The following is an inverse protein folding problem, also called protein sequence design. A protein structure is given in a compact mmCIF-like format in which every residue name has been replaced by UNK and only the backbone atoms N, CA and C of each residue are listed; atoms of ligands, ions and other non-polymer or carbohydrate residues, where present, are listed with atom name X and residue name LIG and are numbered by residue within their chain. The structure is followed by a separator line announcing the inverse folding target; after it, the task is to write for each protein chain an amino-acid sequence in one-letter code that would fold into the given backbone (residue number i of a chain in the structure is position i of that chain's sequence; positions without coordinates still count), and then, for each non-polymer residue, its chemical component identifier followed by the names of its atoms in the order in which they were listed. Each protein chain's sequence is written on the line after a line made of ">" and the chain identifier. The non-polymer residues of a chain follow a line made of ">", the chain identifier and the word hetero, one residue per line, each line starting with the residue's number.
data_IF_044336641126
#
_entry.id   IF_044336641126
#
_cell.length_a   1.000
_cell.length_b   1.000
_cell.length_c   1.000
_cell.angle_alpha   90.00
_cell.angle_beta   90.00
_cell.angle_gamma   90.00
#
_symmetry.space_group_name_H-M   'P 1'
#
loop_
_entity.id
_entity.type
_entity.pdbx_description
1 polymer ?
#
# COMPACT_ATOMS: atom_id res chain seq x y z
N UNK A 1 -4.09 -14.38 7.75
CA UNK A 1 -3.97 -12.95 6.92
C UNK A 1 -3.78 -11.77 8.36
N UNK A 2 -3.18 -10.68 7.93
CA UNK A 2 -2.86 -9.55 9.26
C UNK A 2 -4.16 -9.13 9.99
N UNK A 3 -4.26 -8.87 10.90
CA UNK A 3 -6.09 -8.94 11.58
C UNK A 3 -6.56 -7.12 10.65
N UNK A 4 -4.75 -6.22 10.93
CA UNK A 4 -5.62 -5.21 10.33
C UNK A 4 -5.75 -4.92 8.98
N UNK A 5 -5.59 -6.52 8.11
CA UNK A 5 -6.01 -5.95 6.80
C UNK A 5 -7.59 -6.59 7.12
N UNK A 6 -7.88 -7.33 7.83
CA UNK A 6 -9.37 -7.79 8.01
C UNK A 6 -10.16 -6.62 8.45
N UNK A 7 -9.58 -5.40 9.33
CA UNK A 7 -10.23 -4.35 9.66
C UNK A 7 -10.47 -3.52 9.18
N UNK A 8 -8.89 -3.54 7.91
CA UNK A 8 -9.11 -2.56 6.91
C UNK A 8 -10.05 -2.77 5.25
N UNK A 9 -10.57 -3.96 5.33
CA UNK A 9 -11.37 -4.77 4.21
C UNK A 9 -10.15 -4.86 3.24
N UNK A 10 -9.20 -5.36 3.40
CA UNK A 10 -8.03 -5.41 2.22
C UNK A 10 -8.92 -6.59 1.19
N UNK A 11 -9.04 -5.99 -0.07
CA UNK A 11 -9.46 -7.03 -1.20
C UNK A 11 -8.95 -6.82 -2.31
N UNK A 12 -9.91 -6.82 -3.71
CA UNK A 12 -9.28 -6.74 -4.95
C UNK A 12 -9.81 -5.23 -5.16
N UNK A 13 -8.62 -4.34 -5.52
CA UNK A 13 -8.61 -3.19 -6.13
C UNK A 13 -9.94 -3.14 -7.14
N UNK A 14 -10.43 -2.35 -7.52
CA UNK A 14 -11.20 -1.56 -8.99
C UNK A 14 -10.35 -1.40 -10.22
N UNK A 15 -10.93 -1.36 -11.37
CA UNK A 15 -10.14 -0.84 -12.41
C UNK A 15 -9.32 0.83 -12.27
N UNK A 16 -9.92 2.08 -11.35
CA UNK A 16 -9.66 2.88 -10.95
C UNK A 16 -9.14 3.46 -9.66
N UNK A 17 -9.08 2.50 -8.65
CA UNK A 17 -8.92 2.78 -7.10
C UNK A 17 -8.09 1.13 -6.70
N UNK A 18 -6.49 1.21 -6.67
CA UNK A 18 -5.96 0.51 -5.89
C UNK A 18 -4.62 0.89 -5.46
N UNK A 19 -4.14 -0.02 -4.59
CA UNK A 19 -2.79 0.48 -3.59
C UNK A 19 -1.82 1.28 -4.44
N UNK A 20 -1.23 0.62 -5.62
CA UNK A 20 -0.36 1.20 -6.26
C UNK A 20 -0.64 3.15 -6.48
N UNK A 21 -2.12 3.37 -6.47
CA UNK A 21 -2.07 5.05 -7.08
C UNK A 21 -2.49 5.31 -5.37
N UNK A 22 -2.56 4.74 -4.23
CA UNK A 22 -2.78 5.26 -2.80
C UNK A 22 -1.22 5.99 -2.37
N UNK A 23 -1.27 7.09 -1.65
CA UNK A 23 -0.11 7.79 -1.20
C UNK A 23 0.07 7.37 0.05
N UNK A 24 -0.06 6.32 0.46
CA UNK A 24 0.80 4.83 1.94
C UNK A 24 1.20 3.68 1.32
N UNK A 25 0.98 3.99 -0.55
CA UNK A 25 1.75 2.84 -1.00
C UNK A 25 3.50 2.65 -1.25
N UNK A 26 4.37 2.33 -0.63
CA UNK A 26 5.41 2.00 -0.66
C UNK A 26 5.98 0.83 -1.58
N UNK A 27 6.14 1.36 -3.05
CA UNK A 27 6.45 -0.12 -4.07
C UNK A 27 7.69 -0.54 -3.59
N UNK A 28 8.57 0.04 -3.52
CA UNK A 28 10.06 -0.58 -3.17
C UNK A 28 10.89 -0.37 -1.66
N UNK A 29 9.99 -1.33 -0.49
CA UNK A 29 9.82 -1.15 0.86
C UNK A 29 11.53 -2.29 0.78
N UNK A 30 12.65 -2.77 1.20
CA UNK A 30 13.96 -3.10 1.42
C UNK A 30 13.52 -3.93 2.07
N UNK A 31 13.78 -5.76 1.83
CA UNK A 31 12.85 -6.72 2.97
C UNK A 31 15.03 -7.38 2.77
N UNK A 32 14.77 -7.67 4.64
CA UNK A 32 15.51 -8.27 5.12
C UNK A 32 15.61 -9.63 5.50
N UNK A 33 15.52 -10.96 5.49
CA UNK A 33 15.43 -12.33 6.27
C UNK A 33 15.86 -11.91 7.80
N UNK A 34 15.65 -13.46 8.38
CA UNK A 34 16.08 -12.94 9.72
C UNK A 34 17.63 -12.67 10.25
N UNK A 35 18.69 -13.51 9.44
CA UNK A 35 19.78 -13.15 9.37
C UNK A 35 20.30 -11.98 8.89
N UNK A 36 19.28 -10.83 8.57
CA UNK A 36 20.04 -9.34 7.98
C UNK A 36 20.52 -10.13 6.82
N UNK A 37 19.99 -11.27 5.73
CA UNK A 37 20.46 -11.11 4.40
C UNK A 37 19.20 -10.48 3.39
N UNK A 38 19.83 -9.67 2.17
CA UNK A 38 19.47 -9.07 1.75
C UNK A 38 17.77 -10.09 0.54
N UNK A 39 16.94 -9.68 0.72
CA UNK A 39 15.92 -10.52 0.22
C UNK A 39 15.26 -9.35 -1.16
N UNK A 40 15.66 -8.61 -0.91
CA UNK A 40 15.74 -7.56 -2.47
C UNK A 40 14.57 -6.31 -1.40
N UNK A 41 13.80 -6.00 -2.69
CA UNK A 41 12.49 -4.95 -2.66
C UNK A 41 11.48 -5.41 -3.06
N UNK A 42 10.34 -5.33 -2.01
CA UNK A 42 8.76 -5.10 -2.47
C UNK A 42 7.53 -4.72 -1.83
N UNK A 43 6.71 -4.49 -2.59
CA UNK A 43 5.77 -3.36 -1.85
C UNK A 43 5.31 -3.43 -0.75
N UNK A 44 4.94 -2.16 0.16
CA UNK A 44 4.52 -2.22 1.21
C UNK A 44 3.45 -1.17 1.50
N UNK A 45 2.77 -1.09 2.25
CA UNK A 45 1.86 0.12 2.92
C UNK A 45 2.31 0.36 4.60
N UNK A 46 2.47 1.97 4.57
CA UNK A 46 2.69 2.66 5.55
C UNK A 46 1.33 2.39 6.83
N UNK A 47 0.42 2.22 6.41
CA UNK A 47 -0.76 2.02 7.39
C UNK A 47 -0.72 0.40 7.71
N UNK A 48 -0.46 -0.40 6.93
CA UNK A 48 -0.64 -2.16 7.15
C UNK A 48 0.92 -2.09 7.81
N UNK A 49 1.60 -1.32 7.96
CA UNK A 49 3.00 -1.70 7.90
C UNK A 49 4.16 -2.01 7.17
N UNK A 50 5.39 -1.55 7.53
CA UNK A 50 6.76 -1.24 7.00
C UNK A 50 7.85 -2.52 7.60
N UNK A 51 7.14 -3.78 7.48
CA UNK A 51 7.95 -4.77 7.83
C UNK A 51 8.35 -5.87 6.97
N UNK A 52 9.55 -6.56 6.83
CA UNK A 52 10.12 -7.46 5.73
C UNK A 52 9.03 -8.77 5.76
N UNK A 53 8.18 -9.16 6.47
CA UNK A 53 7.18 -10.38 6.89
C UNK A 53 6.40 -10.56 5.55
N UNK A 54 6.61 -11.47 5.05
CA UNK A 54 5.56 -11.80 4.08
C UNK A 54 4.15 -11.48 4.40
N UNK A 55 3.57 -11.91 5.73
CA UNK A 55 1.94 -11.19 5.68
C UNK A 55 1.78 -9.70 5.82
N UNK A 56 2.74 -8.90 5.32
CA UNK A 56 2.67 -7.37 5.35
C UNK A 56 2.68 -6.93 4.41
N UNK A 57 3.40 -8.20 2.59
CA UNK A 57 3.10 -7.71 1.57
C UNK A 57 2.10 -7.44 1.14
N UNK A 58 1.70 -6.01 0.70
CA UNK A 58 0.73 -5.81 -0.81
C UNK A 58 0.58 -6.03 -1.79
N UNK A 59 -0.01 -6.29 -2.32
CA UNK A 59 -0.54 -6.68 -3.87
C UNK A 59 -0.75 -5.11 -4.57
N UNK A 60 -0.35 -4.49 -5.13
CA UNK A 60 -0.24 -3.11 -5.67
C UNK A 60 -1.85 -2.87 -6.55
N UNK A 61 -2.77 -3.85 -6.72
CA UNK A 61 -4.06 -4.46 -7.50
C UNK A 61 -4.72 -4.19 -6.77
N UNK A 62 -4.79 -4.25 -5.19
CA UNK A 62 -5.77 -4.18 -4.07
C UNK A 62 -5.73 -3.22 -3.48
N UNK A 63 -6.90 -3.25 -2.47
CA UNK A 63 -7.59 -1.62 -1.95
C UNK A 63 -7.52 -1.85 -0.55
N UNK A 64 -7.60 -1.11 0.06
CA UNK A 64 -8.67 -1.18 1.73
C UNK A 64 -9.42 0.08 2.24
N UNK A 65 -9.98 0.52 3.45
CA UNK A 65 -10.67 1.24 3.53
C UNK A 65 -10.13 2.70 3.60
N UNK A 66 -8.71 2.56 4.43
CA UNK A 66 -7.64 4.23 4.23
C UNK A 66 -6.81 4.32 2.90
N UNK A 67 -7.81 4.05 1.75
CA UNK A 67 -7.48 4.13 0.19
C UNK A 67 -7.17 5.88 0.36
N UNK A 68 -6.25 6.70 0.20
CA UNK A 68 -6.03 8.00 -0.19
C UNK A 68 -5.19 7.96 -1.21
N UNK A 69 -5.87 9.23 -2.64
CA UNK A 69 -4.79 9.67 -3.50
C UNK A 69 -4.91 11.18 -3.91
N UNK A 70 -5.39 11.75 -2.52
CA UNK A 70 -5.58 13.29 -2.58
C UNK A 70 -4.23 13.68 -2.81
N UNK A 71 -3.14 13.11 -2.81
CA UNK A 71 -1.74 14.02 -3.58
C UNK A 71 -1.83 14.14 -4.77
N UNK A 72 -2.12 12.71 -5.27
CA UNK A 72 -2.25 13.00 -7.21
C UNK A 72 -3.51 13.23 -7.33
N UNK A 73 -4.29 13.41 -6.68
CA UNK A 73 -5.91 14.56 -7.71
C UNK A 73 -5.35 16.14 -6.97
N UNK A 74 -4.72 16.78 -6.30
CA UNK A 74 -4.07 18.19 -6.02
C UNK A 74 -3.37 18.46 -7.04
N UNK A 75 -1.99 17.40 -7.87
CA UNK A 75 -1.17 17.54 -8.70
C UNK A 75 -1.63 17.82 -9.94
N UNK A 76 -2.46 17.43 -9.93
CA UNK A 76 -3.61 17.26 -11.13
C UNK A 76 -4.69 18.45 -11.11
N UNK A 77 -4.85 19.42 -10.60
CA UNK A 77 -5.32 20.34 -10.14
C UNK A 77 -6.79 20.08 -9.89
N UNK A 78 -7.22 19.35 -9.59
CA UNK A 78 -8.87 18.90 -9.46
C UNK A 78 -9.36 19.48 -7.95
N UNK A 79 -8.35 20.20 -7.34
CA UNK A 79 -8.86 20.70 -6.15
C UNK A 79 -9.62 22.17 -6.61
N UNK A 80 -9.53 22.49 -7.86
CA UNK A 80 -10.19 23.42 -8.08
C UNK A 80 -12.12 23.65 -8.21
N UNK A 81 -12.53 22.70 -7.91
CA UNK A 81 -13.59 22.33 -7.64
C UNK A 81 -14.20 22.02 -6.17
N UNK A 82 -13.92 23.04 -5.30
CA UNK A 82 -14.53 22.98 -3.79
C UNK A 82 -15.38 24.71 -3.68
#
# INVERSE_FOLDING_TARGET
>A
MLKIKEQLHYKRGYTDRCCSDCNHYVESFKLTGINGEDLGHGPRCGIIGLKPGRMYRINPKNICDKFDNSKLLTRLGADRWK
#
